data_IF_929711604552
#
_entry.id   IF_929711604552
#
_cell.length_a   1.000
_cell.length_b   1.000
_cell.length_c   1.000
_cell.angle_alpha   90.00
_cell.angle_beta   90.00
_cell.angle_gamma   90.00
#
_symmetry.space_group_name_H-M   'P 1'
#
loop_
_entity.id
_entity.type
_entity.pdbx_description
1 polymer ?
#
# COMPACT_ATOMS: atom_id res chain seq x y z
N UNK A 1 -11.18 0.90 -23.13
CA UNK A 1 -11.99 0.17 -22.70
C UNK A 1 -11.26 -0.78 -21.52
N UNK A 2 -9.94 -0.75 -21.34
CA UNK A 2 -8.96 -1.71 -20.41
C UNK A 2 -9.21 -0.57 -18.91
N UNK A 3 -9.24 0.92 -19.38
CA UNK A 3 -9.14 1.77 -18.12
C UNK A 3 -10.22 2.01 -17.59
N UNK A 4 -11.47 2.11 -18.19
CA UNK A 4 -13.09 1.70 -17.87
C UNK A 4 -13.42 0.58 -17.13
N UNK A 5 -12.77 -0.48 -17.46
CA UNK A 5 -13.56 -1.84 -16.88
C UNK A 5 -12.29 -1.54 -15.75
N UNK A 6 -10.99 -1.75 -15.31
CA UNK A 6 -10.33 -0.97 -14.14
C UNK A 6 -10.90 -0.29 -13.49
N UNK A 7 -11.85 0.79 -13.88
CA UNK A 7 -12.88 1.77 -12.47
C UNK A 7 -13.73 1.13 -12.37
N UNK A 8 -14.31 0.33 -13.35
CA UNK A 8 -15.80 -0.07 -12.43
C UNK A 8 -15.14 -1.15 -11.77
N UNK A 9 -14.69 -1.98 -11.59
CA UNK A 9 -14.11 -3.38 -11.46
C UNK A 9 -13.30 -2.95 -9.67
N UNK A 10 -12.74 -1.78 -9.27
CA UNK A 10 -12.71 -1.29 -8.28
C UNK A 10 -13.49 -0.83 -7.53
N UNK A 11 -14.78 -0.14 -8.37
CA UNK A 11 -15.90 0.32 -7.56
C UNK A 11 -16.99 -1.01 -7.00
N UNK A 12 -17.07 -1.59 -7.88
CA UNK A 12 -17.29 -3.08 -7.17
C UNK A 12 -17.20 -3.73 -6.38
N UNK A 13 -15.71 -4.00 -6.52
CA UNK A 13 -14.82 -4.87 -5.52
C UNK A 13 -14.85 -3.84 -3.91
N UNK A 14 -15.17 -2.48 -3.92
CA UNK A 14 -15.23 -1.82 -2.69
C UNK A 14 -16.86 -1.71 -2.33
N UNK A 15 -18.08 -2.91 -3.33
CA UNK A 15 -19.15 -2.53 -3.11
C UNK A 15 -19.67 -4.02 -2.50
N UNK A 16 -18.90 -4.83 -2.07
CA UNK A 16 -18.79 -6.72 -2.38
C UNK A 16 -19.94 -7.27 -3.81
N UNK A 17 -19.41 -6.83 -4.63
CA UNK A 17 -20.71 -6.71 -5.59
C UNK A 17 -20.13 -8.35 -6.27
N UNK A 18 -20.79 -9.11 -6.62
CA UNK A 18 -20.33 -10.09 -7.85
C UNK A 18 -19.75 -9.66 -8.64
N UNK A 19 -18.20 -9.31 -9.12
CA UNK A 19 -17.09 -9.69 -10.12
C UNK A 19 -17.67 -10.26 -11.40
N UNK A 20 -17.97 -11.70 -10.70
CA UNK A 20 -18.22 -12.48 -12.02
C UNK A 20 -19.18 -12.30 -13.61
N UNK A 21 -20.35 -11.71 -13.34
CA UNK A 21 -21.28 -11.36 -13.86
C UNK A 21 -21.08 -10.19 -14.99
N UNK A 22 -20.02 -9.22 -14.32
CA UNK A 22 -19.57 -8.11 -14.97
C UNK A 22 -18.58 -8.57 -15.77
N UNK A 23 -17.68 -9.53 -15.21
CA UNK A 23 -16.14 -10.11 -16.25
C UNK A 23 -16.94 -10.74 -16.95
N UNK A 24 -18.50 -11.88 -16.91
CA UNK A 24 -19.10 -11.76 -18.21
C UNK A 24 -19.38 -11.01 -19.08
N UNK A 25 -19.93 -10.23 -18.75
CA UNK A 25 -20.73 -9.40 -19.59
C UNK A 25 -19.52 -8.20 -20.52
N UNK A 26 -18.45 -7.94 -19.91
CA UNK A 26 -17.30 -7.39 -20.58
C UNK A 26 -16.34 -8.52 -21.50
N UNK A 27 -16.49 -10.01 -21.07
CA UNK A 27 -16.25 -11.02 -21.58
C UNK A 27 -16.85 -11.19 -22.85
N UNK A 28 -18.44 -10.74 -22.75
CA UNK A 28 -19.20 -11.37 -24.48
C UNK A 28 -18.57 -9.77 -24.88
N UNK A 29 -18.88 -8.89 -24.59
CA UNK A 29 -18.61 -7.39 -25.06
C UNK A 29 -17.10 -7.57 -26.27
N UNK A 30 -16.07 -8.29 -25.34
CA UNK A 30 -15.18 -8.56 -26.11
C UNK A 30 -15.05 -9.49 -27.42
N UNK A 31 -15.82 -10.40 -27.38
CA UNK A 31 -16.19 -11.78 -27.85
C UNK A 31 -16.84 -11.56 -29.07
N UNK A 32 -17.95 -10.48 -28.96
CA UNK A 32 -19.04 -10.43 -30.16
C UNK A 32 -18.15 -8.79 -30.87
N UNK A 33 -17.02 -8.54 -30.83
CA UNK A 33 -16.67 -7.61 -31.83
C UNK A 33 -16.04 -8.39 -33.09
N UNK A 34 -16.71 -9.20 -33.03
CA UNK A 34 -16.36 -10.38 -34.55
C UNK A 34 -18.05 -10.14 -35.04
N UNK A 35 -19.05 -10.20 -34.41
CA UNK A 35 -20.11 -10.27 -35.04
C UNK A 35 -21.57 -9.56 -35.15
N UNK A 36 -21.69 -8.66 -35.98
CA UNK A 36 -23.15 -8.01 -36.34
C UNK A 36 -23.25 -6.55 -35.80
N UNK A 37 -23.14 -5.51 -36.39
CA UNK A 37 -23.21 -3.61 -35.74
C UNK A 37 -24.63 -3.98 -35.08
N UNK A 38 -25.11 -4.59 -34.75
CA UNK A 38 -26.52 -3.90 -34.88
C UNK A 38 -26.91 -3.86 -33.48
N UNK A 39 -26.34 -4.72 -32.59
CA UNK A 39 -26.25 -5.10 -30.95
C UNK A 39 -25.89 -4.06 -30.46
N UNK A 40 -24.97 -3.63 -30.59
CA UNK A 40 -23.41 -3.41 -29.48
C UNK A 40 -24.54 -1.61 -29.16
N UNK A 41 -25.18 -1.16 -30.27
CA UNK A 41 -26.03 0.33 -29.87
C UNK A 41 -26.73 0.09 -28.43
N UNK A 42 -27.21 -0.61 -28.28
CA UNK A 42 -28.39 -0.61 -27.39
C UNK A 42 -27.58 -1.48 -26.07
N UNK A 43 -26.49 -2.23 -26.07
CA UNK A 43 -26.07 -2.01 -25.13
C UNK A 43 -24.50 -0.70 -24.70
N UNK A 44 -24.53 0.19 -25.37
CA UNK A 44 -23.71 1.02 -25.21
C UNK A 44 -24.94 2.05 -24.56
N UNK A 45 -26.03 2.09 -25.58
CA UNK A 45 -27.31 3.42 -24.95
C UNK A 45 -27.60 3.01 -23.07
N UNK A 46 -27.56 1.19 -22.89
CA UNK A 46 -28.18 1.23 -21.35
C UNK A 46 -27.04 1.41 -20.67
N UNK A 47 -25.56 1.15 -20.83
CA UNK A 47 -24.43 1.50 -20.49
C UNK A 47 -24.09 3.52 -19.55
N UNK A 48 -24.80 4.05 -20.81
CA UNK A 48 -24.52 5.32 -20.62
C UNK A 48 -25.74 6.05 -19.84
N UNK A 49 -27.12 5.81 -20.27
CA UNK A 49 -27.95 5.20 -18.91
C UNK A 49 -27.60 5.37 -17.65
N UNK A 50 -26.98 4.27 -17.38
CA UNK A 50 -26.45 4.05 -16.11
C UNK A 50 -25.94 4.57 -15.12
N UNK A 51 -24.60 5.38 -16.17
CA UNK A 51 -23.64 6.45 -15.62
C UNK A 51 -24.06 7.39 -15.50
N UNK A 52 -25.54 8.54 -16.19
CA UNK A 52 -26.29 9.12 -15.79
C UNK A 52 -26.92 9.31 -14.83
N UNK A 53 -27.24 8.48 -14.15
CA UNK A 53 -28.56 8.22 -12.68
C UNK A 53 -27.15 7.89 -11.70
N UNK A 54 -26.05 7.76 -11.65
CA UNK A 54 -24.97 7.41 -10.75
C UNK A 54 -24.57 8.85 -10.39
N UNK A 55 -24.63 9.82 -11.63
CA UNK A 55 -24.01 11.33 -11.73
C UNK A 55 -24.63 12.21 -11.04
N UNK A 56 -26.21 12.06 -11.58
CA UNK A 56 -27.51 12.40 -10.68
C UNK A 56 -27.33 12.11 -9.51
N UNK A 57 -27.45 11.32 -9.01
CA UNK A 57 -27.09 10.59 -7.45
C UNK A 57 -26.22 11.87 -6.83
N UNK A 58 -24.87 11.78 -7.08
CA UNK A 58 -24.19 12.53 -6.17
C UNK A 58 -23.96 13.61 -6.26
N UNK A 59 -24.51 14.35 -7.55
CA UNK A 59 -25.24 16.02 -7.47
C UNK A 59 -25.99 16.06 -6.03
N UNK A 60 -27.12 15.51 -6.25
CA UNK A 60 -28.23 15.88 -5.20
C UNK A 60 -26.96 15.29 -3.65
N UNK A 61 -26.09 14.78 -3.27
CA UNK A 61 -25.89 14.54 -1.99
C UNK A 61 -24.28 15.15 -1.80
N UNK A 62 -23.88 15.96 -2.64
CA UNK A 62 -22.94 17.32 -2.58
C UNK A 62 -23.78 18.59 -2.33
N UNK A 63 -25.35 18.71 -3.02
CA UNK A 63 -25.73 20.16 -2.24
C UNK A 63 -26.70 19.63 -0.80
N UNK A 64 -26.83 18.48 -0.48
CA UNK A 64 -27.22 17.80 0.67
C UNK A 64 -26.06 18.65 1.84
N UNK A 65 -24.90 17.95 1.69
CA UNK A 65 -23.76 18.78 2.31
C UNK A 65 -23.47 20.09 2.29
N UNK A 66 -23.82 20.62 1.42
CA UNK A 66 -23.42 22.17 1.06
C UNK A 66 -24.67 23.08 2.06
N UNK A 67 -25.91 22.57 2.28
CA UNK A 67 -26.72 22.93 2.85
C UNK A 67 -26.48 22.25 4.15
N UNK A 68 -26.04 21.69 4.91
CA UNK A 68 -25.48 21.31 5.97
C UNK A 68 -24.65 22.41 6.49
N UNK A 69 -23.35 22.38 5.68
CA UNK A 69 -22.48 23.56 6.27
C UNK A 69 -23.28 24.80 6.31
N UNK A 70 -24.29 25.44 5.64
CA UNK A 70 -24.70 26.89 5.45
C UNK A 70 -25.48 26.91 7.29
N UNK A 71 -25.86 26.07 7.15
CA UNK A 71 -26.81 25.84 8.98
C UNK A 71 -25.98 25.78 10.12
N UNK A 72 -24.55 25.41 9.65
CA UNK A 72 -23.46 25.07 10.98
C UNK A 72 -22.39 26.69 10.98
N UNK A 73 -22.43 27.24 9.89
CA UNK A 73 -21.66 28.72 9.90
C UNK A 73 -21.86 29.68 10.65
N UNK A 74 -23.85 29.94 11.18
CA UNK A 74 -24.18 30.84 11.98
C UNK A 74 -23.25 30.60 13.11
N UNK A 75 -23.46 29.62 13.93
CA UNK A 75 -23.46 29.14 15.38
C UNK A 75 -21.89 28.96 15.68
N UNK A 76 -21.10 28.84 14.60
CA UNK A 76 -19.64 29.12 14.46
C UNK A 76 -19.70 30.21 15.11
N UNK A 77 -19.48 31.53 14.11
CA UNK A 77 -19.47 33.02 14.06
C UNK A 77 -20.49 33.26 15.36
N UNK A 78 -21.34 33.04 15.97
CA UNK A 78 -21.94 33.01 17.18
C UNK A 78 -20.93 32.99 18.45
N UNK A 79 -20.52 31.68 18.41
CA UNK A 79 -19.63 31.00 19.25
C UNK A 79 -18.65 31.93 19.25
N UNK A 80 -17.48 32.21 18.74
CA UNK A 80 -16.59 33.36 18.55
C UNK A 80 -16.78 34.56 18.69
N UNK A 81 -17.90 35.35 18.43
CA UNK A 81 -18.43 36.46 18.81
C UNK A 81 -18.21 36.45 20.51
N UNK A 82 -18.96 35.46 21.11
CA UNK A 82 -18.71 35.05 22.51
C UNK A 82 -17.50 35.32 23.04
N UNK A 83 -16.51 34.32 22.05
CA UNK A 83 -15.24 34.46 23.03
C UNK A 83 -14.31 35.15 22.69
N UNK A 84 -14.63 36.44 21.47
CA UNK A 84 -13.92 37.78 22.37
C UNK A 84 -14.72 38.72 22.70
N UNK A 85 -15.71 38.31 23.12
CA UNK A 85 -16.49 39.34 23.97
C UNK A 85 -15.89 38.50 25.73
N UNK A 86 -15.43 37.38 26.00
CA UNK A 86 -15.21 37.06 27.04
C UNK A 86 -13.48 37.56 27.50
N UNK A 87 -12.75 37.02 26.78
CA UNK A 87 -11.49 37.49 26.26
C UNK A 87 -11.19 38.90 26.24
N UNK A 88 -12.15 39.96 26.21
CA UNK A 88 -11.97 41.69 26.60
C UNK A 88 -12.53 41.30 28.10
N UNK A 89 -12.61 40.51 28.79
CA UNK A 89 -13.50 41.02 30.73
C UNK A 89 -12.83 40.69 31.57
N UNK A 90 -11.66 39.49 31.56
CA UNK A 90 -11.32 39.04 32.88
C UNK A 90 -9.76 38.63 32.87
N UNK A 91 -8.69 38.50 33.60
CA UNK A 91 -7.30 37.28 34.23
C UNK A 91 -8.35 36.29 34.41
N UNK A 92 -8.51 35.14 33.07
CA UNK A 92 -9.05 34.27 33.00
C UNK A 92 -8.22 32.90 32.58
N UNK A 93 -6.84 32.64 32.81
CA UNK A 93 -6.25 31.30 32.21
C UNK A 93 -6.75 30.19 32.73
N UNK A 94 -7.04 29.81 33.58
CA UNK A 94 -8.32 28.44 33.61
C UNK A 94 -8.92 28.43 32.97
N UNK A 95 -10.07 29.38 32.91
CA UNK A 95 -11.35 29.17 32.17
C UNK A 95 -11.16 28.97 30.47
N UNK A 96 -9.54 29.42 30.18
CA UNK A 96 -9.51 29.22 28.91
C UNK A 96 -8.61 28.32 28.67
N UNK A 97 -8.14 26.93 29.40
CA UNK A 97 -7.85 26.05 29.10
C UNK A 97 -8.90 24.72 29.15
N UNK A 98 -9.75 24.76 30.12
CA UNK A 98 -11.51 24.28 29.93
C UNK A 98 -11.86 24.35 28.65
N UNK A 99 -12.08 25.52 28.15
CA UNK A 99 -12.82 25.88 26.77
C UNK A 99 -11.94 25.44 25.52
N UNK A 100 -10.55 25.85 25.34
CA UNK A 100 -10.11 24.73 24.44
C UNK A 100 -10.26 23.63 24.35
N UNK A 101 -10.34 22.94 25.68
CA UNK A 101 -10.55 21.59 25.74
C UNK A 101 -11.51 20.92 25.70
N UNK A 102 -12.83 21.63 25.49
CA UNK A 102 -13.99 21.71 24.94
C UNK A 102 -14.07 21.51 23.08
N UNK A 103 -13.62 22.79 22.73
CA UNK A 103 -13.07 23.28 21.34
C UNK A 103 -12.56 22.15 20.65
N UNK A 104 -11.56 21.39 21.44
CA UNK A 104 -10.61 20.15 20.44
C UNK A 104 -11.60 19.00 20.59
N UNK A 105 -12.63 18.82 21.28
CA UNK A 105 -13.48 17.83 21.75
C UNK A 105 -14.58 17.47 20.38
N UNK A 106 -14.96 18.70 20.53
CA UNK A 106 -16.04 19.31 19.33
C UNK A 106 -15.59 19.35 17.99
N UNK A 107 -14.27 19.63 17.66
CA UNK A 107 -13.55 19.68 16.21
C UNK A 107 -13.16 17.91 16.10
N UNK A 108 -12.98 17.55 17.06
CA UNK A 108 -12.72 15.41 17.24
C UNK A 108 -14.03 14.86 16.23
N UNK A 109 -14.77 15.51 17.09
CA UNK A 109 -16.45 14.94 17.27
C UNK A 109 -16.41 15.36 15.50
N UNK A 110 -16.72 16.08 15.26
CA UNK A 110 -16.97 16.88 13.73
C UNK A 110 -16.27 15.92 13.03
N UNK A 111 -14.78 15.82 12.88
CA UNK A 111 -14.13 15.44 12.06
C UNK A 111 -14.59 13.85 11.65
N UNK A 112 -14.90 12.94 13.06
CA UNK A 112 -15.40 11.58 13.17
C UNK A 112 -16.45 11.58 12.36
N UNK A 113 -17.42 12.29 12.68
CA UNK A 113 -18.66 12.98 11.92
C UNK A 113 -18.43 12.64 10.43
N UNK A 114 -17.84 13.45 9.90
CA UNK A 114 -17.24 13.86 8.38
C UNK A 114 -17.11 12.80 7.88
N UNK A 115 -15.64 12.15 8.23
CA UNK A 115 -15.09 10.72 7.70
C UNK A 115 -16.20 9.44 7.76
N UNK A 116 -17.10 9.27 8.99
CA UNK A 116 -17.88 8.35 8.89
C UNK A 116 -18.93 8.36 7.88
N UNK A 117 -19.74 9.52 7.07
CA UNK A 117 -20.59 9.80 6.76
C UNK A 117 -20.14 9.81 4.78
N UNK A 118 -19.11 10.22 4.73
CA UNK A 118 -18.47 10.64 3.08
C UNK A 118 -17.96 9.54 2.50
N UNK A 119 -16.88 8.50 3.43
CA UNK A 119 -16.11 7.41 3.02
C UNK A 119 -14.86 8.39 2.56
N UNK A 120 -14.77 9.54 2.64
CA UNK A 120 -13.58 9.84 2.06
C UNK A 120 -12.26 10.32 2.60
N UNK A 121 -11.46 10.11 2.87
CA UNK A 121 -10.00 10.42 3.70
C UNK A 121 -9.77 12.00 3.65
N UNK A 122 -10.39 12.90 2.84
CA UNK A 122 -9.92 14.20 2.61
C UNK A 122 -10.85 15.44 3.59
N UNK A 123 -10.52 15.45 4.19
CA UNK A 123 -11.13 16.99 5.09
C UNK A 123 -11.46 18.17 3.69
N UNK A 124 -12.86 18.80 4.27
CA UNK A 124 -12.75 20.06 3.23
C UNK A 124 -11.74 21.35 3.60
N UNK A 125 -11.60 22.09 2.25
CA UNK A 125 -10.90 22.76 2.26
C UNK A 125 -10.97 23.56 3.77
N UNK A 126 -11.98 24.05 3.70
CA UNK A 126 -12.91 24.92 5.04
C UNK A 126 -12.42 24.33 6.58
N UNK A 127 -12.47 23.44 6.90
CA UNK A 127 -11.64 22.72 7.79
C UNK A 127 -10.26 22.73 8.15
N UNK A 128 -9.43 22.75 7.13
CA UNK A 128 -8.14 22.91 7.28
C UNK A 128 -7.34 24.46 7.68
N UNK A 129 -8.51 25.07 6.79
CA UNK A 129 -8.05 27.08 7.41
C UNK A 129 -8.48 26.81 8.99
N UNK A 130 -9.84 26.31 9.78
CA UNK A 130 -10.10 26.19 10.80
C UNK A 130 -9.19 25.96 12.05
N UNK A 131 -8.16 24.35 11.59
CA UNK A 131 -7.19 23.22 12.06
C UNK A 131 -6.21 24.88 11.98
N UNK A 132 -5.46 25.23 10.98
CA UNK A 132 -4.40 26.22 10.90
C UNK A 132 -4.37 27.37 12.30
N UNK A 133 -5.76 28.00 12.34
CA UNK A 133 -6.19 29.33 12.98
C UNK A 133 -6.01 28.77 14.58
N UNK A 134 -6.52 27.72 14.94
CA UNK A 134 -5.91 26.85 16.31
C UNK A 134 -4.76 26.92 16.64
N UNK A 135 -4.39 25.98 15.66
CA UNK A 135 -2.28 25.85 16.26
C UNK A 135 -1.58 26.96 16.12
N UNK A 136 -1.73 28.24 15.24
CA UNK A 136 -1.32 29.35 15.34
C UNK A 136 -1.42 30.16 17.09
N UNK A 137 -2.85 30.16 17.81
CA UNK A 137 -2.29 30.32 18.92
C UNK A 137 -2.30 29.61 19.87
N UNK A 138 -2.17 28.52 19.53
CA UNK A 138 -1.30 27.31 20.34
C UNK A 138 0.35 27.38 20.66
N UNK A 139 1.21 28.08 19.58
CA UNK A 139 2.17 28.31 19.65
C UNK A 139 2.83 29.74 19.88
N UNK A 140 1.88 30.20 19.54
CA UNK A 140 2.29 32.28 20.57
C UNK A 140 1.87 31.77 21.93
N UNK A 141 1.37 30.79 22.67
CA UNK A 141 1.63 30.32 24.22
C UNK A 141 2.94 29.50 24.76
N UNK A 142 3.85 28.64 24.05
CA UNK A 142 4.78 28.07 24.69
C UNK A 142 5.94 29.09 24.54
N UNK A 143 6.22 30.14 24.42
CA UNK A 143 7.14 30.72 23.93
C UNK A 143 7.78 31.34 25.29
N UNK A 144 7.21 31.14 27.03
CA UNK A 144 7.71 31.45 28.39
C UNK A 144 7.75 30.37 29.01
N UNK A 145 8.95 30.15 29.59
CA UNK A 145 10.12 29.07 30.52
C UNK A 145 11.04 28.54 29.74
N UNK A 146 12.30 29.22 30.67
CA UNK A 146 13.43 28.46 30.56
C UNK A 146 14.16 28.96 31.75
N UNK A 147 14.26 28.30 32.53
CA UNK A 147 15.77 28.51 34.05
C UNK A 147 15.24 26.68 34.22
N UNK A 148 17.07 26.25 34.75
CA UNK A 148 17.14 24.82 35.46
C UNK A 148 18.51 25.41 36.53
N UNK A 149 18.33 25.03 38.00
CA UNK A 149 19.53 23.97 37.74
C UNK A 149 19.47 23.44 39.48
N UNK A 150 19.92 22.13 39.75
CA UNK A 150 20.56 21.55 40.93
C UNK A 150 20.02 20.83 41.82
N UNK A 151 20.80 19.66 41.96
CA UNK A 151 20.64 18.06 42.76
C UNK A 151 21.23 18.53 44.12
N UNK A 152 21.83 17.78 45.06
CA UNK A 152 21.81 16.04 45.38
C UNK A 152 21.18 15.55 46.88
N UNK A 153 22.04 14.16 46.51
CA UNK A 153 21.53 13.02 46.98
C UNK A 153 20.44 12.54 48.49
N UNK A 154 20.07 11.44 48.29
CA UNK A 154 20.64 10.34 49.34
C UNK A 154 19.72 9.13 49.28
N UNK A 155 19.66 7.76 49.77
CA UNK A 155 19.26 6.54 48.91
C UNK A 155 17.88 6.20 50.01
N UNK A 156 17.17 4.69 49.85
CA UNK A 156 16.94 3.90 50.61
C UNK A 156 15.98 3.18 49.83
N UNK A 157 15.90 1.76 50.51
CA UNK A 157 15.62 0.64 49.82
C UNK A 157 13.97 0.33 50.17
N UNK A 158 13.05 -0.66 49.23
CA UNK A 158 11.73 -1.01 49.64
C UNK A 158 10.79 -1.28 48.75
N UNK A 159 10.22 -2.72 48.32
CA UNK A 159 10.04 -2.97 46.92
C UNK A 159 8.23 -2.75 47.04
N UNK A 160 7.18 -2.96 45.25
CA UNK A 160 6.03 -2.87 45.22
C UNK A 160 5.52 -2.21 43.64
N UNK A 161 5.50 -2.92 43.35
CA UNK A 161 4.46 -2.41 41.79
C UNK A 161 4.84 -1.09 40.99
N UNK A 162 5.27 -1.61 39.91
CA UNK A 162 4.61 -0.68 38.47
C UNK A 162 5.66 -1.02 36.89
N UNK A 163 4.83 -1.75 36.45
CA UNK A 163 4.94 -2.05 35.08
C UNK A 163 4.91 -1.53 33.79
N UNK A 164 4.42 0.09 33.75
CA UNK A 164 4.18 0.86 32.96
C UNK A 164 5.61 1.86 32.67
N UNK A 165 6.20 2.01 33.77
CA UNK A 165 6.98 2.98 33.73
C UNK A 165 8.73 2.08 32.82
N UNK A 166 8.78 1.09 32.58
CA UNK A 166 9.80 0.26 31.89
C UNK A 166 9.59 0.46 30.38
N UNK A 167 8.36 0.93 30.05
CA UNK A 167 8.46 1.17 28.57
C UNK A 167 8.67 2.60 28.06
N UNK A 168 8.79 3.53 28.77
CA UNK A 168 9.09 5.20 28.72
C UNK A 168 10.39 5.86 28.53
N UNK A 169 11.22 4.93 28.55
CA UNK A 169 13.06 5.13 28.65
C UNK A 169 13.35 6.33 29.68
N UNK A 170 12.31 6.98 30.67
CA UNK A 170 12.68 7.61 31.94
C UNK A 170 13.59 7.00 32.64
N UNK A 171 14.60 7.93 32.69
CA UNK A 171 15.15 6.86 34.55
C UNK A 171 14.48 7.23 35.55
N UNK A 172 14.57 6.15 35.92
CA UNK A 172 13.71 5.25 37.38
C UNK A 172 14.01 6.61 38.57
N UNK A 173 15.05 7.13 38.77
CA UNK A 173 15.21 8.18 39.59
C UNK A 173 14.36 9.58 39.28
N UNK A 174 14.23 9.84 38.06
CA UNK A 174 13.79 11.07 37.53
C UNK A 174 12.32 10.95 37.78
N UNK A 175 11.56 9.80 37.24
CA UNK A 175 10.12 9.47 37.97
C UNK A 175 10.10 9.60 39.22
N UNK A 176 11.04 9.20 40.37
CA UNK A 176 10.38 9.07 41.29
C UNK A 176 11.18 10.47 42.44
N UNK A 177 11.39 11.34 41.99
CA UNK A 177 11.96 12.84 42.66
C UNK A 177 10.76 13.56 41.96
N UNK A 178 10.19 13.12 40.26
CA UNK A 178 8.81 13.76 40.40
C UNK A 178 7.76 13.71 40.69
N UNK A 179 7.18 12.33 41.35
CA UNK A 179 5.99 11.93 41.95
C UNK A 179 6.11 12.12 43.60
N UNK A 180 7.40 12.52 44.13
CA UNK A 180 7.39 12.79 45.25
C UNK A 180 7.52 14.41 45.16
N UNK A 181 7.15 14.98 44.20
CA UNK A 181 7.44 16.48 43.93
C UNK A 181 6.03 16.29 44.39
N UNK A 182 5.29 16.09 43.27
CA UNK A 182 3.82 16.23 42.68
C UNK A 182 2.88 16.00 44.03
N UNK A 183 3.31 14.51 44.84
CA UNK A 183 3.04 14.36 46.58
C UNK A 183 2.53 15.51 47.25
N UNK A 184 3.61 16.26 47.33
CA UNK A 184 3.72 17.41 47.84
C UNK A 184 2.48 18.67 47.71
N UNK A 185 2.27 18.76 46.61
CA UNK A 185 1.57 19.64 45.80
C UNK A 185 -0.21 19.04 46.28
N UNK A 186 -0.32 17.72 46.26
CA UNK A 186 -1.91 17.26 47.15
C UNK A 186 -2.44 17.02 45.78
N UNK A 187 -3.77 17.64 45.61
CA UNK A 187 -4.77 17.58 44.53
C UNK A 187 -4.57 18.12 43.22
N UNK A 188 -3.66 19.35 43.09
CA UNK A 188 -3.23 19.91 42.32
C UNK A 188 -2.04 19.11 41.37
N UNK A 189 -1.01 18.28 42.23
CA UNK A 189 0.11 17.80 42.00
C UNK A 189 -0.49 16.09 40.94
N UNK A 190 -1.17 15.85 41.75
CA UNK A 190 -2.25 14.69 41.23
C UNK A 190 -2.79 15.18 39.36
N UNK A 191 -4.05 15.96 39.66
CA UNK A 191 -4.36 16.93 38.31
C UNK A 191 -3.33 17.20 37.41
N UNK A 192 -1.84 18.13 37.42
CA UNK A 192 -1.15 17.93 36.84
C UNK A 192 -0.69 16.84 36.21
N UNK A 193 0.11 15.91 36.77
CA UNK A 193 0.20 14.47 36.64
C UNK A 193 -0.52 14.02 35.62
N UNK A 194 -1.49 14.04 35.41
CA UNK A 194 -2.72 13.44 35.11
C UNK A 194 -2.90 13.97 33.49
N UNK A 195 -2.74 15.17 33.63
CA UNK A 195 -2.72 16.51 32.39
C UNK A 195 -1.67 15.85 31.76
N UNK A 196 -0.28 15.68 32.50
CA UNK A 196 1.04 15.53 31.73
C UNK A 196 0.91 14.52 30.83
N UNK A 197 0.66 13.16 31.47
CA UNK A 197 0.59 11.86 31.02
C UNK A 197 -0.63 11.57 29.75
N UNK A 198 -1.54 12.96 30.11
CA UNK A 198 -2.67 12.68 28.81
C UNK A 198 -2.39 13.19 27.49
N UNK A 199 -0.99 14.46 27.79
CA UNK A 199 -0.46 15.10 26.97
C UNK A 199 0.97 13.98 25.79
N UNK A 200 1.09 13.39 26.96
CA UNK A 200 2.15 12.54 26.31
C UNK A 200 1.88 11.27 25.66
N UNK A 201 0.39 10.99 25.93
CA UNK A 201 -0.06 9.73 25.34
C UNK A 201 -0.57 10.31 24.15
N UNK A 202 -1.44 11.63 23.94
CA UNK A 202 -1.49 12.30 23.13
C UNK A 202 -0.38 12.52 22.09
N UNK A 203 0.54 13.02 22.14
CA UNK A 203 1.36 12.91 21.67
C UNK A 203 2.22 11.86 20.85
N UNK A 204 1.96 11.15 21.53
CA UNK A 204 2.41 9.28 21.18
C UNK A 204 1.10 9.25 19.92
N UNK A 205 0.01 9.16 20.01
CA UNK A 205 -0.86 8.77 19.75
C UNK A 205 -1.27 9.90 18.26
N UNK A 206 -0.62 11.38 18.19
CA UNK A 206 -0.28 11.86 16.90
C UNK A 206 0.83 11.58 16.79
N UNK A 207 2.24 10.97 17.27
CA UNK A 207 3.08 10.37 16.41
C UNK A 207 3.11 9.44 15.59
N UNK A 208 2.27 8.71 16.28
CA UNK A 208 1.86 6.85 16.03
C UNK A 208 0.95 7.44 14.66
N UNK A 209 0.14 8.41 14.80
CA UNK A 209 -0.89 8.89 13.31
C UNK A 209 0.24 9.41 12.35
N UNK A 210 1.42 10.32 12.67
CA UNK A 210 1.95 11.25 12.19
C UNK A 210 2.78 10.34 11.30
N UNK A 211 3.29 9.39 11.38
CA UNK A 211 4.01 8.21 11.01
C UNK A 211 3.10 7.64 9.43
N UNK A 212 1.76 7.51 10.11
CA UNK A 212 1.18 7.20 8.97
C UNK A 212 0.94 8.02 8.22
N UNK A 213 0.99 9.74 8.43
CA UNK A 213 0.58 10.63 7.70
C UNK A 213 2.25 11.13 6.48
N UNK A 214 3.27 10.83 7.24
CA UNK A 214 4.56 10.86 6.53
C UNK A 214 4.61 9.80 5.22
N UNK A 215 3.92 8.38 5.25
CA UNK A 215 3.83 7.94 3.71
C UNK A 215 3.34 8.58 2.94
N UNK A 216 3.81 8.70 1.44
CA UNK A 216 3.16 9.10 0.62
C UNK A 216 1.53 8.07 0.37
N UNK A 217 0.97 8.74 -0.33
CA UNK A 217 -0.55 8.47 -0.32
C UNK A 217 -1.01 7.11 -1.37
N UNK A 218 -0.20 6.61 -0.69
CA UNK A 218 -0.84 4.84 -1.42
C UNK A 218 -1.85 4.30 -0.71
N UNK A 219 -2.73 3.82 -1.53
CA UNK A 219 -4.42 3.76 -1.48
C UNK A 219 -3.78 2.52 -0.30
N UNK A 220 -3.91 2.66 0.84
CA UNK A 220 -3.65 1.34 2.26
C UNK A 220 -4.32 0.08 1.68
N UNK A 221 -3.70 -1.04 1.53
CA UNK A 221 -3.79 -2.32 1.08
C UNK A 221 -4.73 -2.84 2.48
N UNK A 222 -6.05 -2.49 2.54
CA UNK A 222 -6.54 -2.51 3.67
C UNK A 222 -6.51 -4.27 4.53
N UNK A 223 -5.81 -4.50 5.46
CA UNK A 223 -5.51 -6.13 5.63
C UNK A 223 -7.03 -6.54 6.09
N UNK A 224 -7.21 -7.15 4.84
CA UNK A 224 -8.08 -8.30 4.55
C UNK A 224 -7.79 -9.54 6.00
N UNK A 225 -8.81 -9.61 6.34
CA UNK A 225 -8.79 -10.94 7.16
C UNK A 225 -8.21 -11.88 6.45
N UNK A 226 -7.18 -12.63 6.54
CA UNK A 226 -6.62 -13.76 6.54
C UNK A 226 -7.09 -14.97 6.30
N UNK A 227 -7.64 -15.24 5.62
CA UNK A 227 -8.10 -17.01 5.26
C UNK A 227 -7.43 -17.69 5.74
N UNK A 228 -7.90 -18.92 6.88
CA UNK A 228 -7.54 -19.59 7.71
C UNK A 228 -6.85 -20.83 6.55
N UNK A 229 -5.63 -20.77 7.05
CA UNK A 229 -4.21 -21.62 6.08
C UNK A 229 -4.28 -20.96 4.87
N UNK A 230 -2.70 -21.47 4.38
CA UNK A 230 -2.34 -21.34 3.19
C UNK A 230 -3.10 -22.29 1.81
N UNK A 231 -3.86 -23.44 2.38
CA UNK A 231 -4.21 -24.26 1.45
C UNK A 231 -6.11 -23.48 0.65
N UNK A 232 -6.50 -22.56 1.25
CA UNK A 232 -7.52 -21.78 0.77
C UNK A 232 -7.77 -21.01 -0.50
N UNK A 233 -6.90 -20.14 -0.73
CA UNK A 233 -6.73 -19.33 -2.06
C UNK A 233 -6.42 -19.77 -3.24
N UNK A 234 -7.32 -20.14 -4.20
CA UNK A 234 -6.93 -20.19 -5.81
C UNK A 234 -5.97 -18.99 -6.35
N UNK A 235 -4.92 -19.64 -6.99
CA UNK A 235 -3.71 -18.57 -7.76
C UNK A 235 -4.10 -18.22 -9.11
N UNK A 236 -3.86 -16.95 -9.44
CA UNK A 236 -3.90 -17.04 -10.77
C UNK A 236 -1.94 -16.95 -10.85
N UNK A 237 -1.74 -17.43 -11.91
CA UNK A 237 -0.11 -17.54 -12.95
C UNK A 237 -0.45 -16.69 -13.83
N UNK A 238 0.81 -16.02 -14.15
CA UNK A 238 1.29 -15.16 -15.08
C UNK A 238 2.39 -15.13 -15.59
N UNK A 239 2.26 -15.80 -16.70
CA UNK A 239 3.89 -16.12 -17.28
C UNK A 239 3.88 -15.00 -18.88
N UNK A 240 5.34 -14.53 -18.48
CA UNK A 240 5.91 -13.58 -19.93
C UNK A 240 6.09 -14.65 -21.01
N UNK A 241 5.74 -14.31 -22.59
CA UNK A 241 6.15 -15.10 -23.38
C UNK A 241 6.78 -14.41 -24.31
N UNK A 242 7.98 -14.39 -24.22
CA UNK A 242 8.63 -13.39 -25.53
C UNK A 242 8.80 -14.51 -26.89
N UNK A 243 9.91 -15.51 -26.53
CA UNK A 243 10.44 -15.41 -27.49
C UNK A 243 10.70 -17.40 -27.24
N UNK A 244 9.93 -18.59 -26.18
CA UNK A 244 9.84 -19.65 -25.80
C UNK A 244 8.73 -19.75 -25.24
N UNK A 245 7.61 -20.03 -26.91
CA UNK A 245 5.91 -20.77 -27.02
C UNK A 245 6.82 -22.01 -26.27
N UNK A 246 7.37 -22.68 -26.38
CA UNK A 246 7.76 -24.38 -26.43
C UNK A 246 7.55 -24.34 -24.94
N UNK A 247 8.50 -23.49 -24.17
CA UNK A 247 8.62 -23.49 -23.12
C UNK A 247 7.53 -23.15 -22.63
N UNK A 248 6.97 -22.09 -22.63
CA UNK A 248 5.48 -21.81 -22.08
C UNK A 248 4.62 -22.71 -22.45
N UNK A 249 4.51 -23.80 -23.22
CA UNK A 249 3.53 -25.01 -23.44
C UNK A 249 3.96 -25.85 -22.07
N UNK A 250 4.80 -26.30 -22.08
CA UNK A 250 5.49 -27.40 -21.26
C UNK A 250 5.13 -26.83 -19.64
N UNK A 251 5.05 -25.41 -19.33
CA UNK A 251 4.91 -24.74 -17.89
C UNK A 251 3.33 -24.75 -17.91
N UNK A 252 2.72 -24.37 -19.09
CA UNK A 252 0.92 -24.30 -19.16
C UNK A 252 0.76 -25.82 -18.94
N UNK A 253 1.16 -26.79 -19.41
CA UNK A 253 0.91 -28.34 -19.52
C UNK A 253 0.53 -29.17 -17.91
N UNK A 254 1.94 -28.66 -17.12
CA UNK A 254 1.61 -28.96 -16.20
C UNK A 254 1.01 -28.08 -14.73
N UNK A 255 1.10 -27.11 -14.89
CA UNK A 255 0.41 -25.75 -14.08
C UNK A 255 -1.04 -26.06 -14.52
N UNK A 256 -1.50 -26.87 -15.03
CA UNK A 256 -3.27 -26.73 -15.37
C UNK A 256 -4.16 -27.71 -14.66
N UNK A 257 -2.49 -28.67 -14.26
CA UNK A 257 -3.35 -29.79 -13.49
C UNK A 257 -3.28 -29.39 -12.26
N UNK A 258 -2.52 -28.62 -11.74
CA UNK A 258 -2.34 -27.92 -10.21
C UNK A 258 -3.61 -27.83 -9.36
N UNK A 259 -3.89 -28.28 -8.56
CA UNK A 259 -5.09 -28.02 -7.99
C UNK A 259 -5.37 -26.50 -7.62
N UNK A 260 -4.53 -25.83 -6.58
CA UNK A 260 -4.40 -24.43 -6.56
C UNK A 260 -4.03 -23.17 -7.51
N UNK A 261 -3.86 -24.00 -8.65
CA UNK A 261 -3.99 -23.05 -9.93
C UNK A 261 -5.18 -23.15 -10.27
N UNK A 262 -6.24 -21.81 -10.11
CA UNK A 262 -7.51 -21.35 -10.63
C UNK A 262 -7.00 -20.91 -12.11
N UNK A 263 -6.20 -20.39 -12.73
CA UNK A 263 -6.06 -19.35 -14.09
C UNK A 263 -4.69 -18.90 -14.13
N UNK A 264 -4.49 -19.07 -15.21
CA UNK A 264 -2.75 -18.95 -15.82
C UNK A 264 -3.37 -18.06 -16.67
N UNK A 265 -2.54 -16.63 -17.32
CA UNK A 265 -2.29 -15.45 -17.67
C UNK A 265 -1.12 -15.83 -18.72
N UNK A 266 -1.00 -16.42 -20.02
CA UNK A 266 0.12 -15.96 -20.77
C UNK A 266 0.09 -15.06 -21.36
N UNK A 267 1.05 -13.73 -21.26
CA UNK A 267 1.70 -12.49 -22.24
C UNK A 267 2.51 -12.97 -22.89
N UNK A 268 1.91 -12.91 -23.82
CA UNK A 268 2.69 -12.48 -25.31
C UNK A 268 3.12 -11.30 -25.63
N UNK A 269 4.41 -11.19 -25.52
CA UNK A 269 5.15 -9.94 -26.00
C UNK A 269 5.80 -9.91 -26.54
N UNK A 270 5.78 -10.61 -28.13
CA UNK A 270 6.92 -10.78 -29.33
C UNK A 270 5.63 -11.01 -30.52
N UNK A 271 6.46 -9.81 -31.58
CA UNK A 271 5.26 -9.99 -32.68
C UNK A 271 5.89 -11.36 -33.41
N UNK A 272 6.88 -11.72 -33.20
CA UNK A 272 7.14 -13.32 -33.76
C UNK A 272 7.03 -14.37 -33.37
N UNK A 273 6.48 -14.43 -32.01
CA UNK A 273 5.94 -15.07 -30.97
C UNK A 273 4.66 -15.33 -30.65
N UNK A 274 4.01 -16.20 -31.47
CA UNK A 274 2.53 -16.34 -30.90
C UNK A 274 2.27 -17.48 -30.51
N UNK A 275 1.09 -17.33 -29.47
CA UNK A 275 1.22 -18.76 -27.88
C UNK A 275 -0.52 -18.98 -28.40
N UNK A 276 -0.83 -19.75 -28.44
CA UNK A 276 -2.25 -20.35 -28.75
C UNK A 276 -2.35 -21.82 -27.08
N UNK A 277 -3.46 -21.75 -26.85
CA UNK A 277 -3.53 -22.76 -25.73
C UNK A 277 -5.29 -23.34 -25.54
N UNK A 278 -5.47 -24.13 -25.82
CA UNK A 278 -6.84 -24.75 -25.95
C UNK A 278 -7.42 -25.19 -24.44
N UNK A 279 -7.57 -24.14 -23.73
CA UNK A 279 -7.95 -24.94 -21.63
C UNK A 279 -8.65 -23.90 -21.24
N UNK A 280 -9.62 -24.18 -20.55
CA UNK A 280 -10.69 -22.65 -19.64
C UNK A 280 -9.69 -22.33 -18.73
N UNK A 281 -8.54 -22.23 -18.22
CA UNK A 281 -8.05 -21.73 -17.29
C UNK A 281 -6.64 -21.06 -17.51
N UNK A 282 -6.41 -20.77 -19.34
CA UNK A 282 -5.94 -20.33 -19.51
C UNK A 282 -6.36 -19.29 -20.68
N UNK A 283 -5.63 -17.79 -20.42
CA UNK A 283 -5.92 -16.70 -21.21
C UNK A 283 -4.97 -15.88 -21.38
N UNK A 284 -4.96 -16.03 -22.84
CA UNK A 284 -3.74 -15.50 -23.55
C UNK A 284 -3.81 -14.13 -23.79
N UNK A 285 -2.93 -13.06 -23.19
CA UNK A 285 -2.72 -11.69 -23.86
C UNK A 285 -2.03 -11.58 -24.77
N UNK A 286 -2.92 -11.08 -26.07
CA UNK A 286 -1.71 -10.17 -26.39
C UNK A 286 -1.35 -8.72 -26.45
N UNK A 287 -0.14 -8.70 -25.94
CA UNK A 287 0.36 -7.21 -25.53
C UNK A 287 1.77 -6.42 -26.02
N UNK A 288 1.66 -7.11 -27.48
CA UNK A 288 2.55 -6.49 -28.02
C UNK A 288 2.59 -4.95 -28.72
N UNK A 289 1.43 -4.64 -28.82
CA UNK A 289 1.73 -3.00 -28.99
C UNK A 289 2.03 -2.44 -27.84
N UNK A 290 2.45 -2.86 -26.65
CA UNK A 290 3.04 -2.43 -25.57
C UNK A 290 4.48 -2.81 -25.17
N UNK A 291 5.17 -3.50 -26.07
CA UNK A 291 6.24 -4.34 -25.88
C UNK A 291 7.68 -2.86 -25.48
N UNK A 292 7.83 -1.84 -26.66
CA UNK A 292 8.24 -0.78 -26.69
C UNK A 292 8.22 -0.02 -25.34
N UNK A 293 7.07 0.02 -24.76
CA UNK A 293 6.33 0.67 -23.74
C UNK A 293 7.17 0.07 -22.38
N UNK A 294 6.42 -1.00 -22.25
CA UNK A 294 6.47 -1.58 -20.66
C UNK A 294 7.40 -2.75 -20.68
N UNK A 295 7.85 -2.86 -21.79
CA UNK A 295 9.12 -4.63 -21.70
C UNK A 295 8.23 -5.74 -20.92
N UNK A 296 9.49 -6.09 -20.39
CA UNK A 296 9.58 -6.70 -19.09
C UNK A 296 8.61 -6.53 -18.05
N UNK A 297 8.07 -5.35 -17.34
CA UNK A 297 6.85 -4.69 -16.57
C UNK A 297 5.34 -5.20 -17.10
N UNK A 298 4.84 -5.37 -18.48
CA UNK A 298 3.65 -6.10 -18.88
C UNK A 298 3.37 -7.02 -18.28
N UNK A 299 4.11 -8.04 -17.08
CA UNK A 299 3.38 -8.96 -16.23
C UNK A 299 2.79 -8.35 -14.97
N UNK A 300 3.37 -7.33 -15.04
CA UNK A 300 2.69 -6.63 -14.01
C UNK A 300 1.78 -5.86 -14.24
N UNK A 301 0.91 -5.93 -15.19
CA UNK A 301 -0.07 -4.80 -16.00
C UNK A 301 -0.90 -5.90 -16.38
N UNK A 302 -0.74 -7.14 -16.66
CA UNK A 302 -1.64 -8.66 -16.85
C UNK A 302 -1.79 -9.07 -15.38
N UNK A 303 -0.92 -8.48 -14.10
CA UNK A 303 -1.43 -9.30 -12.64
C UNK A 303 -2.66 -8.39 -12.53
N UNK A 304 -3.14 -7.07 -13.20
CA UNK A 304 -4.19 -6.51 -12.29
C UNK A 304 -5.73 -6.75 -12.99
N UNK A 305 -5.74 -7.42 -13.89
CA UNK A 305 -6.25 -9.12 -14.95
C UNK A 305 -7.11 -9.99 -14.14
N UNK A 306 -5.83 -10.34 -13.32
CA UNK A 306 -6.22 -11.72 -12.14
C UNK A 306 -7.36 -11.51 -11.83
N UNK A 307 -8.18 -13.32 -11.48
CA UNK A 307 -9.47 -13.06 -10.94
C UNK A 307 -9.35 -13.34 -9.71
N UNK A 308 -7.91 -13.66 -9.36
CA UNK A 308 -7.70 -13.94 -7.75
C UNK A 308 -6.12 -13.64 -7.33
N UNK A 309 -6.30 -12.97 -5.75
CA UNK A 309 -5.58 -12.31 -5.08
C UNK A 309 -4.22 -12.72 -4.80
N UNK A 310 -3.83 -13.63 -4.77
CA UNK A 310 -1.99 -14.77 -5.36
C UNK A 310 -1.91 -14.73 -6.85
N UNK A 311 -1.03 -14.19 -6.77
CA UNK A 311 -0.60 -13.99 -7.88
C UNK A 311 1.37 -14.78 -7.97
N UNK A 312 1.09 -15.86 -8.82
CA UNK A 312 2.06 -16.27 -9.27
C UNK A 312 2.92 -15.54 -10.53
N UNK A 313 4.47 -14.79 -10.23
CA UNK A 313 4.86 -14.49 -11.58
C UNK A 313 6.10 -15.31 -12.10
N UNK A 314 5.94 -15.94 -13.04
CA UNK A 314 7.21 -16.86 -13.43
C UNK A 314 7.70 -16.76 -14.90
N UNK A 315 9.37 -16.32 -15.17
CA UNK A 315 9.86 -16.33 -16.53
C UNK A 315 9.78 -17.90 -17.00
N UNK A 316 9.83 -17.54 -18.58
CA UNK A 316 9.97 -18.75 -19.74
C UNK A 316 10.61 -19.65 -19.79
N UNK A 317 11.44 -19.97 -19.01
CA UNK A 317 12.18 -21.04 -18.60
C UNK A 317 12.10 -21.21 -17.06
N UNK A 318 11.50 -20.97 -16.16
CA UNK A 318 11.66 -21.75 -14.87
C UNK A 318 9.98 -22.37 -14.55
N UNK A 319 9.99 -23.85 -14.66
CA UNK A 319 8.72 -24.16 -14.01
C UNK A 319 8.72 -24.56 -12.58
N UNK A 320 7.86 -23.30 -12.33
CA UNK A 320 7.89 -23.83 -10.55
C UNK A 320 6.91 -25.05 -10.44
N UNK A 321 7.24 -25.98 -10.19
CA UNK A 321 6.10 -27.46 -9.69
C UNK A 321 5.60 -27.20 -8.80
N UNK A 322 4.23 -28.42 -8.62
CA UNK A 322 3.44 -28.08 -7.34
C UNK A 322 3.56 -28.00 -5.58
N UNK A 323 4.63 -28.87 -5.52
CA UNK A 323 5.20 -28.35 -4.70
C UNK A 323 6.32 -27.37 -4.19
N UNK A 324 6.71 -26.43 -5.33
CA UNK A 324 7.61 -25.55 -5.22
C UNK A 324 6.44 -24.05 -4.89
N UNK A 325 4.89 -24.25 -5.52
CA UNK A 325 3.61 -23.81 -5.14
C UNK A 325 3.04 -23.51 -3.70
N UNK A 326 2.94 -24.77 -3.44
CA UNK A 326 2.93 -25.23 -2.28
C UNK A 326 3.92 -24.45 -0.59
N UNK A 327 5.32 -24.56 -1.21
CA UNK A 327 6.17 -23.52 -0.52
C UNK A 327 6.40 -22.26 -0.38
N UNK A 328 5.85 -21.68 -1.57
CA UNK A 328 5.73 -20.25 -2.45
C UNK A 328 4.37 -19.62 -1.15
N UNK A 329 3.31 -20.53 -1.07
CA UNK A 329 1.96 -20.33 -0.66
C UNK A 329 2.02 -20.71 1.09
N UNK A 330 3.01 -21.28 1.49
CA UNK A 330 3.35 -21.17 3.13
C UNK A 330 3.93 -20.69 3.57
N UNK A 331 4.77 -19.91 2.83
CA UNK A 331 6.24 -18.56 3.03
C UNK A 331 5.33 -17.32 3.12
N UNK A 332 4.33 -17.54 2.01
CA UNK A 332 3.17 -16.24 1.82
C UNK A 332 2.25 -16.23 3.32
N UNK A 333 1.89 -17.29 3.64
CA UNK A 333 0.86 -17.26 5.21
C UNK A 333 2.09 -16.98 6.10
N UNK A 334 3.09 -17.88 6.12
CA UNK A 334 4.38 -16.99 7.16
C UNK A 334 4.77 -15.77 7.44
N UNK A 335 5.04 -15.20 6.06
CA UNK A 335 4.89 -13.66 5.85
C UNK A 335 4.02 -13.33 5.47
N UNK A 336 2.62 -12.17 6.19
CA UNK A 336 1.58 -12.07 5.05
C UNK A 336 1.77 -10.66 4.51
N UNK A 337 3.05 -9.89 5.55
CA UNK A 337 3.89 -8.48 4.85
C UNK A 337 4.66 -8.50 3.81
N UNK A 338 5.08 -9.38 3.26
CA UNK A 338 6.70 -9.44 2.55
C UNK A 338 5.49 -10.50 1.16
N UNK A 339 6.30 -9.82 -0.39
CA UNK A 339 6.37 -10.56 -1.44
C UNK A 339 7.42 -11.70 -1.08
N UNK A 340 6.93 -13.07 -1.79
CA UNK A 340 7.80 -14.05 -1.73
C UNK A 340 8.34 -14.30 -2.95
N UNK A 341 9.47 -15.15 -2.92
CA UNK A 341 9.95 -15.14 -3.87
C UNK A 341 11.55 -16.67 -3.67
N UNK A 342 11.34 -17.11 -4.55
CA UNK A 342 13.09 -18.27 -4.71
C UNK A 342 14.32 -18.04 -4.58
N UNK A 343 14.70 -16.23 -5.10
CA UNK A 343 15.57 -15.98 -5.59
C UNK A 343 15.71 -14.32 -4.67
N UNK A 344 16.55 -13.89 -4.03
CA UNK A 344 16.83 -12.62 -3.83
C UNK A 344 17.71 -12.01 -3.98
N UNK A 345 18.10 -10.61 -4.26
CA UNK A 345 19.27 -10.02 -3.75
C UNK A 345 19.42 -8.91 -2.71
N UNK A 346 20.26 -8.46 -2.52
CA UNK A 346 20.67 -6.92 -1.56
C UNK A 346 21.24 -5.99 -2.45
N UNK A 347 21.32 -4.82 -2.05
CA UNK A 347 22.12 -3.28 -2.20
C UNK A 347 22.77 -2.98 -1.04
N UNK A 348 23.63 -2.68 -1.17
CA UNK A 348 24.82 -1.49 -0.22
C UNK A 348 23.62 -0.71 0.36
N UNK A 349 23.42 -0.70 1.48
CA UNK A 349 22.11 0.48 2.02
C UNK A 349 23.19 1.74 2.33
N UNK A 350 24.66 1.77 2.49
CA UNK A 350 24.89 2.83 2.97
C UNK A 350 25.81 3.54 1.21
N UNK A 351 25.66 3.01 -0.09
CA UNK A 351 25.55 3.55 -1.07
C UNK A 351 24.80 2.42 -2.31
N UNK A 352 23.57 2.44 -2.37
CA UNK A 352 22.54 1.29 -3.04
C UNK A 352 22.96 1.48 -4.50
N UNK A 353 24.19 0.45 -4.21
CA UNK A 353 24.86 -0.67 -5.32
C UNK A 353 24.28 -2.05 -5.34
N UNK A 354 23.64 -2.32 -6.36
CA UNK A 354 23.16 -3.86 -6.66
C UNK A 354 23.97 -5.09 -6.47
N UNK A 355 23.74 -5.93 -5.23
CA UNK A 355 24.41 -6.51 -5.31
C UNK A 355 24.35 -8.19 -6.28
N UNK A 356 25.24 -8.40 -7.09
CA UNK A 356 25.18 -9.44 -8.50
C UNK A 356 25.50 -10.92 -7.21
N UNK A 357 25.06 -11.22 -6.32
CA UNK A 357 25.22 -12.17 -5.43
C UNK A 357 24.10 -13.06 -4.72
N UNK A 358 23.52 -14.23 -5.58
CA UNK A 358 22.23 -14.93 -4.71
C UNK A 358 22.04 -15.00 -3.33
N UNK A 359 20.79 -14.42 -2.50
CA UNK A 359 20.75 -14.15 -1.41
C UNK A 359 20.56 -15.83 -0.79
N UNK A 360 20.77 -16.19 0.47
CA UNK A 360 20.56 -17.12 1.44
C UNK A 360 18.88 -16.90 1.58
N UNK A 361 18.20 -18.02 2.16
CA UNK A 361 16.45 -17.63 2.68
C UNK A 361 16.52 -16.97 3.69
N UNK A 362 15.49 -15.60 4.09
CA UNK A 362 15.57 -14.95 4.37
C UNK A 362 14.63 -13.63 4.22
N UNK A 363 14.80 -12.73 4.71
CA UNK A 363 14.26 -11.37 4.62
C UNK A 363 15.04 -10.19 3.53
N UNK A 364 14.94 -10.18 2.42
CA UNK A 364 15.89 -9.15 1.24
C UNK A 364 15.77 -8.30 0.67
N UNK A 365 16.91 -7.66 0.09
CA UNK A 365 15.54 -6.22 -0.34
C UNK A 365 14.90 -6.32 -1.75
N UNK A 366 15.41 -7.30 -2.29
CA UNK A 366 15.07 -7.13 -3.74
C UNK A 366 14.66 -8.94 -3.81
N UNK A 367 13.38 -8.93 -4.39
CA UNK A 367 13.14 -11.27 -4.48
C UNK A 367 13.20 -10.44 -6.02
N UNK A 368 13.64 -11.38 -7.31
CA UNK A 368 13.76 -12.38 -8.08
C UNK A 368 12.17 -12.39 -9.16
N UNK A 369 11.69 -11.55 -9.92
CA UNK A 369 10.52 -11.57 -10.84
C UNK A 369 10.88 -13.33 -11.72
N UNK A 370 11.94 -14.03 -11.14
CA UNK A 370 11.90 -15.79 -11.85
C UNK A 370 10.57 -16.50 -11.43
N UNK A 371 10.21 -16.57 -9.97
CA UNK A 371 10.00 -16.86 -9.51
C UNK A 371 9.04 -16.12 -8.39
N UNK A 372 7.62 -15.34 -8.47
CA UNK A 372 7.62 -14.36 -7.64
C UNK A 372 6.07 -14.33 -7.00
N UNK A 373 5.64 -14.87 -5.40
CA UNK A 373 4.39 -14.80 -5.20
C UNK A 373 4.05 -13.61 -4.67
N UNK A 374 3.47 -12.77 -5.15
CA UNK A 374 2.80 -11.43 -4.38
C UNK A 374 1.11 -11.55 -4.58
N UNK A 375 0.41 -9.99 -3.92
CA UNK A 375 -0.95 -10.06 -3.75
C UNK A 375 -1.17 -8.56 -5.50
N UNK A 376 -2.10 -8.88 -5.97
CA UNK A 376 -2.58 -8.04 -6.77
C UNK A 376 -2.57 -6.34 -6.54
N UNK A 377 -2.77 -6.61 -5.36
CA UNK A 377 -2.33 -4.57 -4.80
C UNK A 377 -0.82 -4.33 -4.88
N UNK A 378 -0.14 -5.46 -4.67
CA UNK A 378 1.54 -4.44 -5.05
C UNK A 378 1.55 -4.62 -6.45
N UNK A 379 0.67 -5.06 -7.10
CA UNK A 379 1.20 -4.83 -9.24
C UNK A 379 0.38 -3.28 -8.96
N UNK A 380 -1.01 -2.90 -8.51
CA UNK A 380 -1.21 -1.84 -8.11
C UNK A 380 -0.33 -0.71 -7.98
N UNK A 381 -0.12 -1.02 -6.96
CA UNK A 381 0.82 0.26 -6.25
C UNK A 381 2.39 0.31 -6.79
N UNK A 382 2.53 -0.82 -7.90
CA UNK A 382 4.22 -0.58 -8.85
C UNK A 382 3.69 0.40 -9.82
N UNK A 383 2.18 0.60 -10.37
CA UNK A 383 1.71 1.29 -11.19
C UNK A 383 1.38 2.87 -11.23
N UNK A 384 0.96 2.71 -9.80
CA UNK A 384 0.89 3.32 -9.30
C UNK A 384 1.49 4.49 -8.99
N UNK A 385 3.08 4.33 -8.45
CA UNK A 385 4.76 4.66 -8.36
C UNK A 385 4.82 4.62 -9.69
N UNK A 386 4.92 3.72 -10.92
CA UNK A 386 6.03 4.10 -11.60
C UNK A 386 6.23 5.21 -12.82
N UNK A 387 5.56 6.41 -12.72
CA UNK A 387 5.37 7.40 -13.21
C UNK A 387 7.17 8.16 -12.20
N UNK A 388 7.66 7.40 -11.28
CA UNK A 388 8.94 7.71 -10.66
C UNK A 388 10.05 7.27 -11.72
N UNK A 389 9.98 6.45 -12.65
CA UNK A 389 10.79 5.75 -13.25
C UNK A 389 10.85 5.51 -14.12
N UNK A 390 9.73 6.32 -15.00
CA UNK A 390 9.47 6.54 -16.68
C UNK A 390 10.76 6.87 -17.53
N UNK A 391 11.60 7.81 -16.94
CA UNK A 391 12.63 8.56 -17.86
C UNK A 391 13.93 7.60 -17.55
N UNK A 392 14.08 6.54 -16.81
CA UNK A 392 15.43 5.76 -17.03
C UNK A 392 14.82 4.14 -17.23
N UNK A 393 13.32 3.98 -16.98
CA UNK A 393 12.85 2.27 -17.43
C UNK A 393 13.19 1.85 -19.14
N UNK A 394 13.36 3.22 -20.07
CA UNK A 394 13.51 2.84 -21.30
C UNK A 394 15.02 2.97 -21.76
N UNK A 395 16.33 3.41 -21.03
CA UNK A 395 17.45 3.37 -21.17
C UNK A 395 18.31 2.50 -21.36
N UNK A 396 17.53 0.76 -20.98
CA UNK A 396 18.53 -0.14 -21.39
C UNK A 396 17.94 -0.64 -22.81
N UNK A 397 18.93 -1.66 -23.05
CA UNK A 397 18.40 -2.68 -24.38
C UNK A 397 17.01 -3.25 -23.98
N UNK A 398 16.83 -3.46 -23.27
CA UNK A 398 15.46 -4.29 -22.76
C UNK A 398 14.68 -2.95 -21.64
N UNK A 399 13.45 -2.98 -21.95
CA UNK A 399 12.91 -2.08 -21.34
C UNK A 399 12.37 -2.32 -20.26
N UNK A 400 12.29 -1.54 -19.28
CA UNK A 400 11.68 -1.71 -17.56
C UNK A 400 13.33 -2.62 -17.43
N UNK A 401 14.24 -3.18 -17.51
CA UNK A 401 15.13 -4.25 -16.60
C UNK A 401 15.36 -3.22 -15.69
N UNK A 402 14.88 -4.07 -14.75
CA UNK A 402 14.78 -3.65 -13.34
C UNK A 402 13.44 -3.73 -12.63
N UNK A 403 12.39 -3.83 -13.03
CA UNK A 403 11.10 -4.03 -12.62
C UNK A 403 10.85 -5.08 -11.48
N UNK A 404 12.05 -5.51 -11.26
CA UNK A 404 11.77 -6.59 -9.92
C UNK A 404 12.45 -6.00 -8.87
N UNK A 405 13.54 -5.24 -9.03
CA UNK A 405 13.66 -4.30 -7.83
C UNK A 405 12.98 -3.08 -7.56
N UNK A 406 12.32 -2.75 -9.06
CA UNK A 406 11.11 -1.64 -8.06
C UNK A 406 10.04 -2.28 -7.73
N UNK A 407 9.64 -3.45 -8.03
CA UNK A 407 8.28 -4.00 -7.78
C UNK A 407 8.88 -4.23 -5.95
N UNK A 408 9.79 -4.74 -5.91
CA UNK A 408 10.60 -4.80 -4.45
C UNK A 408 10.18 -4.17 -3.55
N UNK A 409 10.90 -2.55 -3.78
CA UNK A 409 11.09 -1.54 -3.03
C UNK A 409 9.24 -0.61 -2.75
N UNK A 410 8.58 -0.95 -4.18
CA UNK A 410 6.95 -0.20 -3.74
C UNK A 410 6.74 -1.08 -2.90
N UNK A 411 6.79 -3.06 -2.52
CA UNK A 411 6.00 -3.98 -2.07
C UNK A 411 6.26 -3.80 -0.56
N UNK A 412 7.62 -3.18 -0.62
CA UNK A 412 7.74 -3.11 0.74
C UNK A 412 7.68 -2.09 1.29
N UNK A 413 7.09 -0.99 0.88
CA UNK A 413 6.87 0.36 1.29
C UNK A 413 4.92 0.41 1.64
N UNK A 414 4.92 -0.53 0.83
CA UNK A 414 2.79 -0.69 0.92
C UNK A 414 2.62 -1.91 1.86
N UNK A 415 3.37 -2.96 2.51
CA UNK A 415 3.26 -4.04 2.97
C UNK A 415 3.93 -4.00 4.16
N UNK A 416 4.87 -3.34 4.51
CA UNK A 416 5.89 -2.92 5.68
C UNK A 416 6.76 -3.50 5.48
N UNK A 417 7.40 -5.10 5.28
CA UNK A 417 7.80 -6.05 5.37
C UNK A 417 8.97 -6.04 3.77
N UNK A 418 10.05 -6.34 3.69
CA UNK A 418 11.05 -6.63 2.62
C UNK A 418 10.49 -8.21 2.37
N UNK A 419 10.66 -7.89 1.05
CA UNK A 419 10.62 -9.39 0.67
C UNK A 419 11.07 -10.61 1.18
N UNK A 420 10.30 -11.85 0.91
CA UNK A 420 10.63 -13.34 2.03
C UNK A 420 11.59 -14.39 1.00
N UNK A 421 12.20 -14.57 0.93
CA UNK A 421 13.29 -15.46 -0.32
C UNK A 421 12.85 -16.93 0.50
N UNK A 422 12.02 -17.83 0.55
CA UNK A 422 11.75 -19.01 0.78
C UNK A 422 13.21 -20.26 0.35
N UNK A 423 13.52 -21.32 1.04
CA UNK A 423 14.28 -21.86 0.60
C UNK A 423 13.69 -22.75 -0.22
N UNK A 424 14.22 -23.47 -1.39
CA UNK A 424 14.03 -24.62 -2.44
C UNK A 424 14.79 -25.22 -2.48
N UNK A 425 14.42 -26.44 -3.50
CA UNK A 425 15.55 -27.53 -3.92
C UNK A 425 15.25 -28.06 -5.27
N UNK A 426 16.20 -27.71 -6.36
CA UNK A 426 16.01 -27.91 -7.71
C UNK A 426 16.12 -28.97 -7.81
N UNK A 427 14.89 -29.24 -8.76
CA UNK A 427 14.42 -30.87 -9.16
C UNK A 427 12.83 -31.32 -8.61
N UNK A 428 12.71 -30.41 -7.41
CA UNK A 428 11.45 -30.82 -6.52
C UNK A 428 10.66 -29.42 -6.73
N UNK A 429 11.51 -28.18 -5.94
CA UNK A 429 10.30 -27.03 -6.06
C UNK A 429 10.45 -26.22 -7.63
N UNK A 430 11.31 -26.71 -8.04
CA UNK A 430 11.35 -25.74 -9.32
C UNK A 430 12.63 -26.49 -10.88
N UNK A 431 11.68 -26.79 -11.82
CA UNK A 431 12.32 -27.28 -12.80
C UNK A 431 13.36 -26.08 -13.76
N UNK A 432 14.93 -25.88 -14.52
CA UNK A 432 15.10 -25.09 -15.14
C UNK A 432 14.82 -26.01 -16.64
N UNK A 433 14.08 -24.91 -17.78
CA UNK A 433 14.24 -25.29 -19.03
C UNK A 433 15.25 -24.50 -20.02
N UNK A 434 15.20 -25.25 -20.68
CA UNK A 434 16.51 -24.41 -21.46
C UNK A 434 16.11 -22.75 -21.85
N UNK A 435 16.96 -21.98 -22.00
CA UNK A 435 17.17 -20.83 -21.64
C UNK A 435 17.39 -20.39 -23.12
N UNK A 436 17.47 -21.08 -24.11
CA UNK A 436 18.13 -21.12 -25.59
C UNK A 436 19.70 -19.88 -25.32
N UNK A 437 19.63 -19.34 -26.67
CA UNK A 437 20.43 -18.02 -27.23
C UNK A 437 20.01 -16.57 -26.50
N UNK A 438 19.16 -16.16 -25.83
CA UNK A 438 18.50 -15.00 -25.40
C UNK A 438 18.14 -15.01 -23.78
N UNK A 439 19.30 -14.16 -23.25
CA UNK A 439 18.77 -14.01 -21.82
C UNK A 439 19.20 -12.53 -21.44
N UNK A 440 18.45 -11.95 -21.02
CA UNK A 440 18.36 -10.80 -20.62
C UNK A 440 19.89 -10.20 -19.64
N UNK A 441 20.15 -11.19 -18.68
CA UNK A 441 21.78 -11.27 -17.94
C UNK A 441 22.95 -11.47 -19.00
N UNK A 442 22.88 -11.62 -20.31
CA UNK A 442 23.84 -11.99 -21.05
C UNK A 442 24.26 -10.45 -21.79
N UNK A 443 23.40 -9.63 -21.81
CA UNK A 443 23.56 -8.18 -22.48
C UNK A 443 24.51 -7.31 -21.80
N UNK A 444 25.25 -6.64 -22.43
CA UNK A 444 26.53 -5.97 -21.78
C UNK A 444 26.35 -4.74 -20.96
N UNK A 445 25.31 -3.65 -21.09
CA UNK A 445 24.72 -2.79 -20.46
C UNK A 445 23.53 -3.50 -18.85
N UNK A 446 23.35 -4.72 -19.16
CA UNK A 446 21.97 -5.41 -17.97
C UNK A 446 22.59 -5.15 -16.60
N UNK A 447 23.80 -5.28 -16.07
CA UNK A 447 24.71 -4.70 -14.86
C UNK A 447 24.98 -3.45 -14.50
N UNK A 448 25.11 -2.86 -15.25
CA UNK A 448 25.44 -1.11 -15.34
C UNK A 448 23.71 -0.53 -15.14
N UNK A 449 22.94 -0.96 -15.85
CA UNK A 449 21.61 -0.52 -16.17
C UNK A 449 20.86 -0.37 -14.53
N UNK A 450 21.26 -2.08 -14.01
CA UNK A 450 20.65 -2.43 -12.43
C UNK A 450 20.97 -1.74 -11.82
N UNK A 451 22.22 -1.57 -11.51
CA UNK A 451 22.74 -0.39 -10.34
C UNK A 451 22.09 0.67 -10.66
N UNK A 452 22.36 1.34 -11.68
CA UNK A 452 21.58 3.02 -11.85
C UNK A 452 20.08 2.74 -11.49
N UNK A 453 19.83 1.88 -11.44
CA UNK A 453 17.91 1.40 -11.53
C UNK A 453 18.08 1.27 -9.88
N UNK A 454 18.57 0.58 -9.56
CA UNK A 454 18.47 0.49 -7.66
C UNK A 454 18.86 2.10 -6.97
N UNK A 455 19.73 2.21 -7.59
CA UNK A 455 20.47 4.02 -6.81
C UNK A 455 19.38 4.61 -7.14
N UNK A 456 18.44 5.17 -8.11
CA UNK A 456 17.24 6.05 -8.55
C UNK A 456 16.14 5.34 -7.74
N UNK A 457 15.71 4.47 -7.50
CA UNK A 457 14.76 4.00 -7.44
C UNK A 457 14.32 3.86 -5.67
N UNK A 458 15.63 3.60 -5.34
CA UNK A 458 16.11 3.65 -3.64
C UNK A 458 15.92 5.15 -2.80
N UNK A 459 16.69 6.10 -3.90
CA UNK A 459 16.36 7.92 -3.54
C UNK A 459 14.74 8.26 -3.65
N UNK A 460 14.32 7.83 -5.14
CA UNK A 460 12.93 8.17 -5.53
C UNK A 460 11.48 7.82 -4.51
N UNK A 461 11.84 6.30 -3.90
CA UNK A 461 11.04 5.90 -3.28
C UNK A 461 11.56 6.53 -1.61
N UNK A 462 12.25 6.39 -1.28
CA UNK A 462 13.44 7.11 -0.41
C UNK A 462 12.81 6.15 0.92
N UNK A 463 13.41 4.50 0.47
CA UNK A 463 13.73 3.59 1.11
C UNK A 463 15.28 3.51 1.14
N UNK A 464 15.86 4.14 2.37
CA UNK A 464 16.81 4.44 3.05
C UNK A 464 17.04 3.23 4.35
#
# INVERSE_FOLDING_TARGET
MIIVQMSIRDECTHRGEPTREINNAFQILWAEDTATPLKADAAVLHATKGLQEIIAGKEEQIQRLKHAAANIRPAVQQTSQAFSQIHASTNGVLVLAGLHFQQVQLLVRLAQLTCSNTGVAKLPLETHDLLSLVCHNFSASCHLNRMSSLVPEQGGDVVGTLDLASRLCLNRRTTRQFGAMLRRLGAIGTMLWVGMLNVITLEYATASECETLRRPNFPHCSPVKYYSHPEDGPVTVVLLNFKRSDNIRKIVDNMVNYNSVAEIIVVSNNPNSTFTYPNKKVIVLDMMAYEDDLGVAVRFKACLLAMNRHILIADDDLMVTEAGLSNLLTARYEHPWSIVGFWGRDYNHSNPDYAYVDTEPGHHDIALTKALLLDTCACRAFWEASHLMQDIAHEAAVTWNGEDIFMSLVSHKILGDSPYITPFQEGIDVHHLTEGTVGISSAQDHLPHRIKFVQTAVRRLNCF
#
